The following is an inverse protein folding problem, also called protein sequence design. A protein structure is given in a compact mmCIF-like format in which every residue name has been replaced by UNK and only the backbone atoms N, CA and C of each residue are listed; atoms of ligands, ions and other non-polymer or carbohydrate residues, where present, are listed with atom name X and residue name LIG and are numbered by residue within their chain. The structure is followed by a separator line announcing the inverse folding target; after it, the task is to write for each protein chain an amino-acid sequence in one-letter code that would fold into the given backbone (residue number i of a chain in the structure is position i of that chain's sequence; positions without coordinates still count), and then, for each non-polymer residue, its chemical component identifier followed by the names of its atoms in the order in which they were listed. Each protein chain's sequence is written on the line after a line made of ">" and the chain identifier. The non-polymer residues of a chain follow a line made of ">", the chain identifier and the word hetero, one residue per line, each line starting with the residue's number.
data_IF_927120080730
#
_entry.id   IF_927120080730
#
_cell.length_a   1.000
_cell.length_b   1.000
_cell.length_c   1.000
_cell.angle_alpha   90.00
_cell.angle_beta   90.00
_cell.angle_gamma   90.00
#
_symmetry.space_group_name_H-M   'P 1'
#
loop_
_entity.id
_entity.type
_entity.pdbx_description
1 polymer ?
#
# COMPACT_ATOMS: atom_id res chain seq x y z
N UNK A 1 17.82 -4.54 14.14
CA UNK A 1 17.08 -2.91 14.28
C UNK A 1 15.72 -3.68 14.03
N UNK A 2 15.29 -3.93 15.06
CA UNK A 2 13.07 -3.97 15.32
C UNK A 2 12.75 -3.02 14.12
N UNK A 3 12.49 -3.44 12.72
CA UNK A 3 11.77 -2.56 11.99
C UNK A 3 9.97 -2.26 12.14
N UNK A 4 9.52 -3.09 13.02
CA UNK A 4 8.43 -2.91 13.54
C UNK A 4 8.41 -1.93 14.36
N UNK A 5 9.65 -0.82 15.07
CA UNK A 5 8.95 0.20 15.89
C UNK A 5 9.11 1.09 14.43
N UNK A 6 9.60 1.26 13.32
CA UNK A 6 9.80 2.32 12.69
C UNK A 6 8.23 2.25 11.81
N UNK A 7 7.15 1.44 11.55
CA UNK A 7 5.69 1.05 11.50
C UNK A 7 5.22 1.81 12.09
N UNK A 8 5.62 1.87 13.54
CA UNK A 8 4.58 2.62 14.83
C UNK A 8 4.86 3.85 14.75
N UNK A 9 5.67 4.34 14.46
CA UNK A 9 6.16 6.06 13.92
C UNK A 9 6.13 6.95 12.77
N UNK A 10 5.50 5.67 11.32
CA UNK A 10 4.80 6.64 10.89
C UNK A 10 3.22 6.48 10.11
N UNK A 11 2.47 8.23 10.25
CA UNK A 11 0.73 7.81 10.18
C UNK A 11 0.20 7.10 8.89
N UNK A 12 -0.39 6.64 9.20
CA UNK A 12 -0.97 5.63 7.92
C UNK A 12 -1.20 6.72 6.37
N UNK A 13 -1.13 6.77 5.06
CA UNK A 13 -1.35 7.86 4.37
C UNK A 13 -2.30 8.66 4.49
N UNK A 14 -2.05 9.66 3.78
CA UNK A 14 -3.65 10.63 3.75
C UNK A 14 -4.60 10.33 2.86
N UNK A 15 -4.22 9.57 2.11
CA UNK A 15 -5.43 8.27 1.51
C UNK A 15 -6.45 7.55 2.36
N UNK A 16 -5.88 7.11 3.37
CA UNK A 16 -5.92 6.13 4.68
C UNK A 16 -6.75 6.38 5.37
N UNK A 17 -6.20 7.13 5.74
CA UNK A 17 -7.18 8.39 6.88
C UNK A 17 -8.07 9.09 6.47
N UNK A 18 -8.30 9.51 5.42
CA UNK A 18 -9.25 10.14 5.23
C UNK A 18 -10.10 9.44 4.89
N UNK A 19 -9.99 8.42 4.82
CA UNK A 19 -11.50 6.45 4.92
C UNK A 19 -11.78 6.79 6.75
N UNK A 20 -11.24 7.50 7.96
CA UNK A 20 -11.24 7.05 9.06
C UNK A 20 -10.10 6.40 9.88
N UNK A 21 -10.65 6.16 10.88
CA UNK A 21 -9.61 5.48 12.22
C UNK A 21 -9.64 4.52 11.62
N UNK A 22 -10.71 3.98 11.56
CA UNK A 22 -11.00 2.11 11.30
C UNK A 22 -10.06 1.91 9.99
N UNK A 23 -10.56 2.40 9.30
CA UNK A 23 -9.46 1.98 8.04
C UNK A 23 -8.08 2.22 8.21
N UNK A 24 -7.43 3.71 8.88
CA UNK A 24 -6.03 3.17 9.28
C UNK A 24 -5.42 2.59 10.42
N UNK A 25 -6.23 1.98 10.98
CA UNK A 25 -5.91 0.90 11.99
C UNK A 25 -5.74 -0.46 11.16
N UNK A 26 -7.13 -0.41 10.41
CA UNK A 26 -6.75 -1.95 9.57
C UNK A 26 -5.52 -1.72 8.76
N UNK A 27 -5.29 -0.92 8.07
CA UNK A 27 -4.16 -0.56 7.27
C UNK A 27 -2.37 -1.14 7.93
N UNK A 28 -2.78 -0.72 9.69
CA UNK A 28 -1.10 -1.04 10.10
C UNK A 28 -1.38 -2.36 10.47
N UNK A 29 -2.41 -2.73 10.86
CA UNK A 29 -2.84 -4.42 11.07
C UNK A 29 -2.34 -4.99 10.14
N UNK A 30 -2.63 -4.92 9.14
CA UNK A 30 -2.14 -5.49 7.55
C UNK A 30 -0.61 -6.26 7.69
N UNK A 31 0.16 -4.67 7.79
CA UNK A 31 1.81 -5.05 7.90
C UNK A 31 2.10 -5.54 9.38
N UNK A 32 1.48 -5.27 10.52
CA UNK A 32 2.31 -5.57 11.81
C UNK A 32 1.54 -6.91 12.04
N UNK A 33 -0.14 -7.02 12.48
CA UNK A 33 -0.22 -8.45 12.49
C UNK A 33 -0.48 -9.52 11.42
N UNK A 34 -0.50 -9.02 10.38
CA UNK A 34 -1.03 -10.39 8.90
C UNK A 34 0.72 -10.46 8.86
N UNK A 35 1.37 -10.05 8.32
CA UNK A 35 2.66 -10.11 7.85
C UNK A 35 3.52 -10.19 8.57
N UNK A 36 4.15 -12.01 9.19
CA UNK A 36 5.47 -12.49 9.72
C UNK A 36 6.55 -12.14 9.08
N UNK A 37 6.22 -12.00 7.74
CA UNK A 37 8.32 -12.07 7.23
C UNK A 37 8.50 -10.79 7.02
N UNK A 38 9.51 -10.41 7.56
CA UNK A 38 10.46 -8.96 7.83
C UNK A 38 10.67 -8.30 6.47
N UNK A 39 11.00 -9.29 5.82
CA UNK A 39 11.03 -8.76 4.27
C UNK A 39 9.82 -8.35 3.40
N UNK A 40 9.29 -9.66 3.34
CA UNK A 40 8.36 -9.47 2.81
C UNK A 40 7.30 -8.08 3.16
N UNK A 41 7.35 -8.08 4.46
CA UNK A 41 6.45 -6.47 5.65
C UNK A 41 7.19 -5.34 4.69
N UNK A 42 8.54 -5.31 4.70
CA UNK A 42 8.61 -4.20 4.02
C UNK A 42 8.42 -4.02 2.29
N UNK A 43 8.54 -4.67 1.84
CA UNK A 43 8.34 -4.80 0.19
C UNK A 43 6.95 -4.74 0.38
N UNK A 44 6.00 -5.16 1.24
CA UNK A 44 4.37 -4.20 1.05
C UNK A 44 4.22 -3.47 1.40
N UNK A 45 4.65 -2.66 2.63
CA UNK A 45 4.71 -1.46 3.11
C UNK A 45 5.11 -0.10 2.13
N UNK A 46 6.40 -0.93 1.15
CA UNK A 46 6.62 0.12 0.26
C UNK A 46 5.96 0.28 -0.82
N UNK A 47 5.52 -0.97 -1.35
CA UNK A 47 4.82 -1.24 -2.60
C UNK A 47 3.42 -0.61 -2.18
N UNK A 48 2.72 -0.85 -1.50
CA UNK A 48 1.47 0.36 -1.09
C UNK A 48 1.61 1.70 -0.40
N UNK A 49 2.70 2.13 0.12
CA UNK A 49 2.89 3.51 0.25
C UNK A 49 3.37 3.97 -1.08
N UNK A 50 3.71 3.57 -2.11
CA UNK A 50 3.96 4.13 -3.23
C UNK A 50 2.65 4.39 -3.84
N UNK A 51 1.89 3.15 -4.71
CA UNK A 51 0.52 3.09 -4.50
C UNK A 51 -0.18 4.39 -4.19
N UNK A 52 -0.64 4.18 -2.81
CA UNK A 52 -0.96 5.53 -2.00
C UNK A 52 -0.82 7.06 -2.37
N UNK A 53 0.70 7.06 -2.68
CA UNK A 53 1.45 8.01 -3.09
C UNK A 53 0.96 8.74 -4.30
N UNK A 54 0.97 7.41 -5.16
CA UNK A 54 0.47 7.69 -6.67
C UNK A 54 -0.85 8.18 -6.73
N UNK A 55 -2.02 7.41 -5.81
CA UNK A 55 -3.18 7.96 -5.89
C UNK A 55 -3.96 9.44 -5.29
N UNK A 56 -2.57 9.54 -4.28
CA UNK A 56 -2.56 10.97 -3.81
C UNK A 56 -2.33 11.90 -4.63
N UNK A 57 -1.54 11.78 -5.59
CA UNK A 57 -1.24 12.51 -6.85
C UNK A 57 -2.19 13.30 -7.20
N UNK A 58 -2.99 12.04 -7.80
CA UNK A 58 -4.33 11.84 -8.98
C UNK A 58 -5.41 12.92 -8.26
N UNK A 59 -5.80 12.85 -6.80
CA UNK A 59 -6.94 13.54 -6.10
C UNK A 59 -7.67 12.94 -5.56
N UNK A 60 -7.14 11.62 -5.53
CA UNK A 60 -8.10 10.37 -5.17
C UNK A 60 -8.63 10.89 -3.89
N UNK A 61 -9.73 10.82 -3.19
CA UNK A 61 -10.65 11.41 -2.31
C UNK A 61 -9.74 10.76 -1.03
N UNK A 62 -10.23 9.15 -0.88
CA UNK A 62 -10.04 8.48 -0.34
C UNK A 62 -9.41 7.02 -0.62
N UNK A 63 -8.96 6.31 0.30
CA UNK A 63 -8.66 4.30 0.00
C UNK A 63 -9.78 3.71 -0.51
N UNK A 64 -11.34 4.31 -0.13
CA UNK A 64 -12.21 3.64 0.22
C UNK A 64 -13.19 4.04 -1.99
N UNK A 65 -12.10 5.22 -2.09
CA UNK A 65 -12.60 5.07 -3.59
C UNK A 65 -11.70 4.73 -5.25
N UNK A 66 -10.77 3.58 -3.87
CA UNK A 66 -9.81 2.91 -5.18
C UNK A 66 -10.76 1.75 -5.77
N UNK A 67 -10.52 1.16 -6.99
CA UNK A 67 -11.39 0.47 -8.04
C UNK A 67 -10.53 0.32 -8.65
N UNK A 68 -11.30 -1.07 -9.05
CA UNK A 68 -9.96 -2.06 -10.69
C UNK A 68 -9.43 -0.76 -11.64
N UNK A 69 -10.13 -0.42 -12.01
CA UNK A 69 -9.39 1.07 -12.73
C UNK A 69 -8.23 1.59 -12.40
N UNK A 70 -8.49 2.07 -11.40
CA UNK A 70 -7.23 2.86 -10.74
C UNK A 70 -6.21 1.50 -10.37
N UNK A 71 -6.03 0.62 -10.13
CA UNK A 71 -5.12 -0.84 -9.98
C UNK A 71 -4.57 -0.68 -11.16
N UNK A 72 -5.34 -1.15 -12.42
CA UNK A 72 -4.74 -1.16 -14.02
C UNK A 72 -4.12 -0.22 -14.73
N UNK A 73 -4.05 1.12 -14.27
CA UNK A 73 -3.38 2.54 -14.53
C UNK A 73 -2.79 2.72 -13.68
N UNK A 74 -2.49 2.17 -12.35
CA UNK A 74 -0.61 2.41 -11.51
C UNK A 74 -0.26 0.68 -12.32
N UNK A 75 -0.77 -0.22 -12.50
CA UNK A 75 0.14 -1.61 -13.01
C UNK A 75 0.97 -1.09 -14.05
N UNK A 76 -0.30 -0.54 -15.37
CA UNK A 76 0.34 -0.35 -16.39
C UNK A 76 1.58 0.69 -16.43
N UNK A 77 1.62 2.01 -15.46
CA UNK A 77 3.20 3.01 -15.13
C UNK A 77 3.69 2.44 -14.73
N UNK A 78 3.46 1.27 -13.49
CA UNK A 78 4.60 0.50 -13.17
C UNK A 78 5.74 -0.09 -13.81
N UNK A 79 4.53 -1.11 -14.93
CA UNK A 79 5.46 -1.50 -16.10
C UNK A 79 6.41 -1.26 -17.05
N UNK A 80 6.48 0.56 -16.71
CA UNK A 80 7.24 1.09 -17.61
C UNK A 80 8.62 1.70 -16.68
N UNK A 81 8.89 1.50 -15.57
CA UNK A 81 10.00 1.80 -14.94
C UNK A 81 10.07 0.35 -14.30
N UNK A 82 9.41 -0.40 -14.21
CA UNK A 82 9.84 -1.93 -13.31
C UNK A 82 9.96 -3.13 -13.90
N UNK A 83 11.08 -3.95 -13.46
CA UNK A 83 11.21 -5.76 -13.88
C UNK A 83 9.44 -6.22 -13.65
N UNK A 84 9.54 -7.21 -14.88
CA UNK A 84 8.10 -8.07 -14.43
C UNK A 84 7.58 -8.62 -13.11
N UNK A 85 9.06 -9.28 -12.73
CA UNK A 85 8.75 -9.69 -11.29
C UNK A 85 8.47 -8.29 -10.43
N UNK A 86 8.94 -7.85 -10.09
CA UNK A 86 8.87 -6.32 -8.97
C UNK A 86 7.54 -5.79 -9.54
N UNK A 87 6.77 -6.06 -10.63
CA UNK A 87 5.35 -5.10 -11.27
C UNK A 87 4.34 -6.34 -10.53
N UNK A 88 4.40 -7.93 -10.51
CA UNK A 88 4.04 -8.75 -10.14
C UNK A 88 3.86 -8.78 -8.38
N UNK A 89 4.89 -8.64 -7.83
CA UNK A 89 5.54 -8.72 -6.38
C UNK A 89 4.39 -6.96 -5.36
N UNK A 90 4.58 -5.90 -6.54
CA UNK A 90 3.72 -4.94 -5.89
C UNK A 90 2.33 -5.50 -6.25
N UNK A 91 1.79 -5.47 -7.10
CA UNK A 91 0.41 -5.76 -7.46
C UNK A 91 -0.21 -7.03 -6.25
N UNK A 92 0.70 -8.22 -6.24
CA UNK A 92 0.31 -9.17 -5.24
C UNK A 92 0.03 -8.56 -3.47
N UNK A 93 1.04 -7.19 -3.16
CA UNK A 93 0.94 -6.73 -2.42
C UNK A 93 -0.15 -5.69 -2.37
N UNK A 94 -0.80 -4.62 -3.45
CA UNK A 94 -2.40 -3.77 -3.26
C UNK A 94 -3.21 -4.84 -3.13
N UNK A 95 -3.03 -6.10 -4.15
CA UNK A 95 -4.61 -7.21 -4.07
C UNK A 95 -4.73 -7.41 -2.45
N UNK A 96 -3.68 -7.91 -1.99
CA UNK A 96 -3.62 -8.62 -0.34
C UNK A 96 -4.45 -7.51 0.69
N UNK A 97 -4.06 -5.58 0.19
CA UNK A 97 -4.59 -4.94 0.75
C UNK A 97 -6.05 -4.76 0.94
N UNK A 98 -6.28 -4.85 -0.14
CA UNK A 98 -7.65 -4.99 -0.68
C UNK A 98 -8.55 -5.85 -0.20
N UNK A 99 -8.17 -7.39 0.21
CA UNK A 99 -9.07 -8.49 0.01
C UNK A 99 -9.42 -8.42 1.96
#
# INVERSE_FOLDING_TARGET
>A
MNQLATLSIYPAPVLVTAAGERAAYRFLEFFTAQIRNPNTRRAYAEAVGDFCSWMEARGLPSIAAVGSIHIAAYVEELGHTHSAPTVKQRLAAIRMMFN
#
